data_IF_756624926782
#
_entry.id   IF_756624926782
#
_cell.length_a   1.000
_cell.length_b   1.000
_cell.length_c   1.000
_cell.angle_alpha   90.00
_cell.angle_beta   90.00
_cell.angle_gamma   90.00
#
_symmetry.space_group_name_H-M   'P 1'
#
loop_
_entity.id
_entity.type
_entity.pdbx_description
1 polymer ?
#
# COMPACT_ATOMS: atom_id res chain seq x y z
N UNK A 1 3.25 64.51 43.26
CA UNK A 1 3.43 62.87 43.49
C UNK A 1 4.26 62.48 41.70
N UNK A 2 5.65 62.84 41.67
CA UNK A 2 5.91 61.71 41.95
C UNK A 2 5.81 61.00 40.56
N UNK A 3 6.55 60.91 39.79
CA UNK A 3 7.90 59.71 39.40
C UNK A 3 7.32 58.62 38.40
N UNK A 4 8.06 58.08 37.42
CA UNK A 4 8.93 57.36 36.44
C UNK A 4 8.37 55.93 35.78
N UNK A 5 8.84 55.66 35.08
CA UNK A 5 8.53 54.93 33.88
C UNK A 5 9.17 53.33 34.19
N UNK A 6 8.54 52.44 33.80
CA UNK A 6 9.34 51.21 33.36
C UNK A 6 8.76 49.65 33.24
N UNK A 7 8.92 49.02 31.52
CA UNK A 7 9.45 47.63 31.47
C UNK A 7 8.35 46.46 31.73
N UNK A 8 8.35 46.02 30.67
CA UNK A 8 8.30 44.19 30.01
C UNK A 8 7.47 43.85 31.14
N UNK A 9 6.06 42.71 30.25
CA UNK A 9 6.81 41.61 30.18
C UNK A 9 6.18 40.91 28.70
N UNK A 10 6.61 40.55 27.78
CA UNK A 10 6.60 39.45 26.39
C UNK A 10 5.65 38.15 27.30
N UNK A 11 4.57 37.97 26.60
CA UNK A 11 3.45 36.50 26.27
C UNK A 11 3.15 36.32 25.10
N UNK A 12 4.20 35.76 24.10
CA UNK A 12 4.07 35.01 23.35
C UNK A 12 2.95 34.43 22.20
N UNK A 13 2.83 35.25 21.43
CA UNK A 13 2.24 34.59 20.17
C UNK A 13 2.31 33.13 19.87
N UNK A 14 1.56 32.19 20.17
CA UNK A 14 0.77 30.59 20.19
C UNK A 14 0.16 31.29 18.96
N UNK A 15 0.77 31.05 17.00
CA UNK A 15 0.03 30.98 16.52
C UNK A 15 -0.88 29.84 16.38
N UNK A 16 -2.12 29.93 15.60
CA UNK A 16 -3.41 29.54 15.22
C UNK A 16 -3.37 28.07 14.56
N UNK A 17 -1.61 28.60 13.72
CA UNK A 17 -1.24 27.92 12.24
C UNK A 17 -0.58 26.39 12.87
N UNK A 18 -0.33 26.30 14.65
CA UNK A 18 0.19 25.00 15.15
C UNK A 18 -1.37 24.06 15.51
N UNK A 19 -2.60 24.06 15.55
CA UNK A 19 -3.33 23.79 15.39
C UNK A 19 -3.80 23.23 14.03
N UNK A 20 -3.55 24.24 13.30
CA UNK A 20 -4.53 24.27 11.89
C UNK A 20 -3.18 22.94 11.08
N UNK A 21 -1.84 22.82 11.41
CA UNK A 21 -1.40 21.13 11.39
C UNK A 21 -1.82 19.99 11.81
N UNK A 22 -3.62 20.21 12.65
CA UNK A 22 -4.70 19.25 11.90
C UNK A 22 -3.62 17.80 11.53
N UNK A 23 -3.21 16.83 12.39
CA UNK A 23 -3.49 15.61 12.09
C UNK A 23 -2.94 15.41 10.30
N UNK A 24 -1.60 15.60 9.84
CA UNK A 24 -1.24 14.66 8.93
C UNK A 24 -2.11 13.10 9.02
N UNK A 25 -3.19 13.12 8.47
CA UNK A 25 -3.84 11.43 7.97
C UNK A 25 -3.48 10.32 7.87
N UNK A 26 -2.59 10.19 8.93
CA UNK A 26 -1.48 9.26 7.88
C UNK A 26 -2.27 8.37 7.46
N UNK A 27 -2.26 8.62 5.75
CA UNK A 27 -2.68 7.71 4.70
C UNK A 27 -2.75 6.09 4.93
N UNK A 28 -4.07 5.62 4.79
CA UNK A 28 -4.01 4.41 5.16
C UNK A 28 -3.19 3.67 4.12
N UNK A 29 -2.53 2.72 4.66
CA UNK A 29 -1.49 2.10 3.66
C UNK A 29 -1.95 1.29 2.13
N UNK A 30 -3.40 1.14 2.26
CA UNK A 30 -3.79 0.67 0.51
C UNK A 30 -4.15 2.10 -0.23
N UNK A 31 -4.38 3.17 0.53
CA UNK A 31 -4.52 4.65 -0.10
C UNK A 31 -2.93 4.96 -0.56
N UNK A 32 -2.29 4.72 0.34
CA UNK A 32 -0.49 4.83 -0.05
C UNK A 32 -0.08 4.17 -1.23
N UNK A 33 -0.20 2.90 -1.73
CA UNK A 33 -0.20 1.81 -2.32
C UNK A 33 -1.10 2.04 -3.94
N UNK A 34 -2.52 2.84 -3.79
CA UNK A 34 -2.94 3.07 -4.78
C UNK A 34 -2.04 4.36 -5.99
N UNK A 35 -1.86 5.65 -4.62
CA UNK A 35 -1.22 6.52 -4.70
C UNK A 35 0.23 6.13 -5.63
N UNK A 36 0.92 5.51 -5.11
CA UNK A 36 2.13 5.35 -5.39
C UNK A 36 2.05 4.46 -6.72
N UNK A 37 0.84 3.46 -7.02
CA UNK A 37 0.86 2.81 -8.38
C UNK A 37 0.35 3.69 -9.46
N UNK A 38 -0.66 4.71 -8.98
CA UNK A 38 -1.03 6.35 -10.27
C UNK A 38 0.45 6.93 -10.52
N UNK A 39 1.10 7.26 -9.50
CA UNK A 39 2.25 7.13 -9.90
C UNK A 39 3.33 6.85 -10.77
N UNK A 40 3.91 5.52 -10.27
CA UNK A 40 4.58 4.74 -10.83
C UNK A 40 4.16 4.47 -12.50
N UNK A 41 2.83 3.87 -12.84
CA UNK A 41 2.24 3.43 -14.17
C UNK A 41 1.51 4.81 -14.90
N UNK A 42 1.61 6.08 -14.31
CA UNK A 42 1.22 7.33 -15.26
C UNK A 42 1.32 7.11 -16.40
N UNK A 43 2.56 7.11 -16.97
CA UNK A 43 3.35 7.17 -18.49
C UNK A 43 3.44 5.86 -18.36
N UNK A 44 2.65 4.91 -18.02
CA UNK A 44 3.16 3.27 -18.53
C UNK A 44 1.84 3.10 -19.64
N UNK A 45 2.56 2.11 -20.60
CA UNK A 45 1.93 1.16 -21.78
C UNK A 45 2.23 0.24 -22.12
N UNK A 46 1.58 -0.72 -22.61
CA UNK A 46 2.06 -1.93 -22.57
C UNK A 46 3.49 -2.38 -23.54
N UNK A 47 4.13 -3.10 -22.49
CA UNK A 47 5.37 -3.60 -22.24
C UNK A 47 6.46 -2.28 -21.73
N UNK A 48 6.50 -1.22 -21.66
CA UNK A 48 6.52 0.54 -20.73
C UNK A 48 7.08 -0.37 -19.48
N UNK A 49 8.29 -0.53 -19.25
CA UNK A 49 8.60 -0.98 -17.88
C UNK A 49 8.89 0.20 -17.05
N UNK A 50 8.55 0.85 -15.63
CA UNK A 50 8.97 1.50 -15.12
C UNK A 50 10.13 1.81 -14.98
N UNK A 51 10.64 3.11 -14.55
CA UNK A 51 11.97 2.99 -14.33
C UNK A 51 12.27 2.90 -12.88
N UNK A 52 13.50 2.50 -12.55
CA UNK A 52 14.09 1.60 -11.86
C UNK A 52 14.02 2.47 -9.70
N UNK A 53 14.12 3.70 -10.12
CA UNK A 53 13.59 4.64 -8.97
C UNK A 53 11.61 4.30 -8.31
N UNK A 54 11.35 4.41 -9.58
CA UNK A 54 9.98 4.29 -9.60
C UNK A 54 9.58 2.42 -9.13
N UNK A 55 10.45 1.34 -9.29
CA UNK A 55 10.21 0.01 -8.80
C UNK A 55 10.38 0.27 -7.89
N UNK A 56 11.70 0.50 -7.38
CA UNK A 56 12.33 0.58 -5.89
C UNK A 56 10.76 1.42 -5.13
N UNK A 57 10.16 2.12 -5.48
CA UNK A 57 9.48 3.25 -4.95
C UNK A 57 8.24 2.40 -4.36
N UNK A 58 8.05 1.91 -5.61
CA UNK A 58 6.61 0.37 -5.05
C UNK A 58 7.11 -0.49 -4.47
N UNK A 59 8.22 -1.11 -4.93
CA UNK A 59 8.41 -2.64 -3.81
C UNK A 59 9.19 -1.88 -2.28
N UNK A 60 8.99 -0.67 -2.33
CA UNK A 60 9.28 -0.47 -0.79
C UNK A 60 7.80 0.22 0.23
N UNK A 61 6.96 0.55 -0.70
CA UNK A 61 5.70 0.70 -0.19
C UNK A 61 5.33 -0.96 -0.12
N UNK A 62 5.10 -1.92 -0.88
CA UNK A 62 4.55 -2.83 -0.80
C UNK A 62 5.11 -4.00 0.33
N UNK A 63 6.71 -3.32 0.69
CA UNK A 63 7.36 -4.23 1.64
C UNK A 63 7.09 -4.16 3.06
N UNK A 64 6.47 -2.90 3.25
CA UNK A 64 5.68 -2.60 4.59
C UNK A 64 4.66 -2.74 4.83
N UNK A 65 3.71 -3.62 3.63
CA UNK A 65 2.36 -3.69 3.49
C UNK A 65 1.81 -5.05 4.40
N UNK A 66 1.26 -4.98 5.12
CA UNK A 66 0.69 -6.36 5.88
C UNK A 66 -0.70 -7.08 6.09
N UNK A 67 -1.12 -7.99 6.14
CA UNK A 67 -2.42 -8.44 6.08
C UNK A 67 -3.25 -7.67 6.81
N UNK A 68 -3.32 -7.16 7.90
CA UNK A 68 -4.07 -6.29 8.46
C UNK A 68 -4.18 -4.76 8.03
N UNK A 69 -3.40 -4.53 6.83
CA UNK A 69 -3.49 -3.54 5.99
C UNK A 69 -4.53 -3.67 4.89
N UNK A 70 -5.13 -4.84 4.44
CA UNK A 70 -5.68 -5.11 3.53
C UNK A 70 -7.08 -5.59 3.92
N UNK A 71 -6.99 -5.67 5.29
CA UNK A 71 -8.13 -6.60 6.38
C UNK A 71 -8.57 -8.30 6.41
N UNK A 72 -6.82 -8.56 5.83
CA UNK A 72 -7.14 -9.80 5.78
C UNK A 72 -6.50 -10.56 7.54
N UNK A 73 -7.16 -11.71 7.30
CA UNK A 73 -7.16 -12.27 9.01
C UNK A 73 -7.09 -14.13 8.46
N UNK A 74 -5.77 -14.96 8.87
CA UNK A 74 -5.34 -16.03 9.01
C UNK A 74 -6.80 -17.14 9.05
N UNK A 75 -7.59 -16.92 10.19
CA UNK A 75 -9.20 -17.64 10.60
C UNK A 75 -10.71 -17.09 9.30
N UNK A 76 -9.96 -16.15 8.20
CA UNK A 76 -11.00 -16.46 7.51
C UNK A 76 -11.08 -17.78 6.54
N UNK A 77 -12.46 -17.76 6.53
CA UNK A 77 -13.27 -19.31 5.65
C UNK A 77 -12.36 -19.54 4.10
N UNK A 78 -11.86 -18.09 3.71
CA UNK A 78 -10.69 -18.42 2.54
C UNK A 78 -10.18 -18.96 2.53
N UNK A 79 -9.48 -19.46 3.67
CA UNK A 79 -8.06 -20.14 3.64
C UNK A 79 -7.68 -21.33 4.53
N UNK A 80 -9.25 -21.92 4.70
CA UNK A 80 -9.87 -23.18 5.39
C UNK A 80 -9.68 -24.83 4.67
N UNK A 81 -8.58 -25.34 5.02
CA UNK A 81 -8.07 -26.52 4.48
C UNK A 81 -8.96 -28.00 4.91
N UNK A 82 -10.46 -27.26 5.52
CA UNK A 82 -11.20 -28.31 5.03
C UNK A 82 -11.89 -28.51 4.02
N UNK A 83 -12.22 -27.53 3.26
CA UNK A 83 -12.84 -27.32 2.10
C UNK A 83 -12.19 -27.58 0.70
N UNK A 84 -12.62 -27.85 -0.54
CA UNK A 84 -12.07 -28.12 -1.54
C UNK A 84 -11.06 -26.67 -1.63
N UNK A 85 -9.94 -26.84 -2.38
CA UNK A 85 -8.87 -25.47 -2.54
C UNK A 85 -9.46 -25.05 -3.60
N UNK A 86 -10.25 -23.32 -2.93
CA UNK A 86 -10.76 -22.59 -3.98
C UNK A 86 -10.01 -21.28 -3.85
N UNK A 87 -9.14 -20.76 -4.90
CA UNK A 87 -8.51 -19.45 -4.73
C UNK A 87 -9.25 -18.18 -4.75
N UNK A 88 -9.71 -17.35 -3.94
CA UNK A 88 -10.33 -16.80 -3.52
C UNK A 88 -9.89 -15.02 -4.69
N UNK A 89 -10.17 -14.47 -5.15
CA UNK A 89 -9.82 -12.91 -5.25
C UNK A 89 -10.34 -11.78 -4.68
N UNK A 90 -9.53 -11.25 -4.59
CA UNK A 90 -10.15 -9.94 -3.71
C UNK A 90 -9.79 -8.79 -4.80
N UNK A 91 -10.65 -8.29 -5.39
CA UNK A 91 -10.46 -7.09 -6.40
C UNK A 91 -10.11 -5.55 -5.47
N UNK A 92 -9.13 -5.26 -5.52
CA UNK A 92 -9.38 -3.58 -5.32
C UNK A 92 -8.91 -2.43 -6.36
N UNK A 93 -8.63 -2.71 -6.91
CA UNK A 93 -8.83 -1.67 -7.86
C UNK A 93 -8.13 -2.06 -9.76
N UNK A 94 -8.83 -1.55 -10.61
CA UNK A 94 -8.23 -1.55 -12.02
C UNK A 94 -8.58 -0.20 -13.06
N UNK A 95 -7.73 -0.08 -14.04
CA UNK A 95 -8.11 1.02 -14.71
C UNK A 95 -6.91 0.32 -15.58
N UNK A 96 -6.47 1.42 -17.20
CA UNK A 96 -6.23 1.08 -18.13
C UNK A 96 -4.82 0.74 -18.26
N UNK A 97 -3.62 1.22 -16.90
CA UNK A 97 -2.75 1.29 -16.75
C UNK A 97 -2.01 0.37 -15.50
N UNK A 98 -3.17 -0.31 -14.88
CA UNK A 98 -2.77 -0.64 -13.24
C UNK A 98 -3.67 -1.71 -12.91
N UNK A 99 -3.82 -2.97 -12.58
CA UNK A 99 -4.95 -3.54 -11.41
C UNK A 99 -4.26 -3.58 -10.15
N UNK A 100 -4.85 -3.39 -9.09
CA UNK A 100 -4.28 -4.63 -7.98
C UNK A 100 -5.80 -5.59 -7.41
N UNK A 101 -4.52 -6.54 -6.98
CA UNK A 101 -5.71 -7.29 -6.14
C UNK A 101 -5.16 -8.23 -5.77
N UNK A 102 -5.56 -9.21 -4.54
CA UNK A 102 -5.31 -10.01 -3.91
C UNK A 102 -5.38 -11.34 -3.92
N UNK A 103 -4.58 -12.72 -4.20
CA UNK A 103 -4.96 -14.22 -4.51
C UNK A 103 -4.90 -14.58 -2.90
N UNK A 104 -6.09 -15.25 -2.45
CA UNK A 104 -6.16 -16.09 -0.99
C UNK A 104 -6.50 -17.01 -1.18
N UNK A 105 -5.03 -18.00 -1.15
CA UNK A 105 -4.58 -19.91 -1.85
C UNK A 105 -4.87 -20.25 -0.27
N UNK A 106 -6.45 -21.02 -0.25
CA UNK A 106 -6.44 -22.03 0.89
C UNK A 106 -4.96 -22.84 0.69
N UNK A 107 -4.53 -23.87 1.80
CA UNK A 107 -3.49 -24.54 1.66
C UNK A 107 -3.65 -25.85 0.42
N UNK A 108 -2.41 -26.06 -0.03
CA UNK A 108 -2.38 -27.00 -1.73
C UNK A 108 -3.33 -26.88 -2.62
N UNK A 109 -3.50 -25.30 -3.01
CA UNK A 109 -4.15 -24.26 -3.88
C UNK A 109 -2.31 -24.00 -4.61
N UNK A 110 -2.91 -24.15 -6.43
CA UNK A 110 -1.96 -23.70 -7.26
C UNK A 110 -2.76 -22.74 -8.03
N UNK A 111 -1.73 -21.56 -8.36
CA UNK A 111 -1.78 -20.99 -9.44
C UNK A 111 -1.05 -21.60 -10.56
N UNK A 112 -1.88 -22.11 -11.66
CA UNK A 112 -0.86 -23.29 -12.89
C UNK A 112 -0.15 -22.22 -13.55
N UNK A 113 1.09 -22.34 -13.93
CA UNK A 113 2.34 -22.04 -14.32
C UNK A 113 1.55 -21.16 -16.14
N UNK A 114 1.83 -19.64 -16.12
CA UNK A 114 1.40 -18.77 -16.98
C UNK A 114 2.22 -17.54 -17.28
N UNK A 115 1.95 -16.84 -17.99
CA UNK A 115 2.72 -15.84 -18.40
C UNK A 115 2.25 -14.50 -18.41
N UNK A 116 2.58 -13.13 -18.51
CA UNK A 116 2.47 -11.98 -18.14
C UNK A 116 2.78 -11.07 -19.40
N UNK A 117 2.02 -11.50 -20.57
CA UNK A 117 2.95 -10.47 -22.12
C UNK A 117 2.63 -9.20 -21.92
N UNK A 118 4.10 -8.71 -22.04
CA UNK A 118 3.80 -7.07 -21.82
C UNK A 118 3.73 -6.47 -20.66
N UNK A 119 3.53 -6.80 -19.38
CA UNK A 119 2.88 -6.59 -18.08
C UNK A 119 4.62 -6.48 -17.35
N UNK A 120 3.96 -5.39 -16.36
CA UNK A 120 5.08 -5.40 -14.85
C UNK A 120 4.44 -5.47 -13.80
N UNK A 121 4.96 -6.93 -13.71
CA UNK A 121 3.73 -7.47 -12.25
C UNK A 121 5.09 -7.56 -10.76
N UNK A 122 4.40 -6.53 -9.74
CA UNK A 122 4.73 -6.52 -8.53
C UNK A 122 4.21 -7.56 -7.31
N UNK A 123 4.22 -8.65 -7.02
CA UNK A 123 4.51 -9.78 -6.00
C UNK A 123 4.68 -9.61 -4.83
N UNK A 124 3.62 -9.46 -3.55
CA UNK A 124 4.10 -9.61 -2.01
C UNK A 124 3.29 -10.78 -1.21
N UNK A 125 3.92 -11.72 -0.82
CA UNK A 125 3.58 -12.71 -0.19
C UNK A 125 3.15 -11.80 1.21
N UNK A 126 1.58 -11.58 1.66
CA UNK A 126 1.29 -11.13 3.12
C UNK A 126 1.74 -12.11 4.56
N UNK A 127 1.26 -13.07 4.15
CA UNK A 127 1.58 -14.09 4.82
C UNK A 127 1.43 -15.33 4.65
N UNK A 128 1.66 -16.54 5.52
CA UNK A 128 2.43 -18.02 5.21
C UNK A 128 3.27 -17.98 4.55
N UNK A 129 2.72 -19.53 3.54
CA UNK A 129 4.44 -19.97 3.03
C UNK A 129 3.99 -20.25 1.46
N UNK A 130 4.35 -20.18 0.51
CA UNK A 130 4.46 -20.29 -1.30
C UNK A 130 4.98 -21.28 -1.35
N UNK A 131 5.45 -21.92 -2.37
CA UNK A 131 6.70 -22.41 -3.09
C UNK A 131 6.35 -21.55 -4.48
N UNK A 132 7.20 -20.76 -5.39
CA UNK A 132 7.26 -20.52 -6.67
C UNK A 132 8.07 -21.10 -7.28
N UNK A 133 8.09 -21.33 -8.89
CA UNK A 133 8.96 -21.26 -9.53
C UNK A 133 8.28 -20.50 -11.20
N UNK A 134 9.67 -19.53 -11.08
CA UNK A 134 9.58 -18.60 -12.49
C UNK A 134 10.35 -19.31 -13.48
N UNK A 135 10.01 -19.36 -14.64
CA UNK A 135 10.60 -19.71 -16.15
C UNK A 135 11.57 -18.36 -16.59
#
# INVERSE_FOLDING_TARGET
MRIEENRSDGKVKVSNESKRKRRQKKLLPVQRLYKTCKEVFASSGPGIVPSPEKIQTLAAVLDKMTQADVGLRPDMPFFDSKQAPIITYLHLHECDKFSIGIFCLPPSSVIPLHNHPRMTVFSKLLFGNYAYQVI
#
